data_IF_710683872857
#
_entry.id   IF_710683872857
#
_cell.length_a   1.000
_cell.length_b   1.000
_cell.length_c   1.000
_cell.angle_alpha   90.00
_cell.angle_beta   90.00
_cell.angle_gamma   90.00
#
_symmetry.space_group_name_H-M   'P 1'
#
loop_
_entity.id
_entity.type
_entity.pdbx_description
1 polymer ?
#
# COMPACT_ATOMS: atom_id res chain seq x y z
N UNK A 1 -1.16 19.15 17.32
CA UNK A 1 -2.31 18.11 17.12
C UNK A 1 -2.06 17.70 15.51
N UNK A 2 -0.68 16.99 14.92
CA UNK A 2 -0.59 16.37 13.55
C UNK A 2 -1.84 16.10 12.58
N UNK A 3 -2.23 16.55 11.31
CA UNK A 3 -2.91 15.74 10.62
C UNK A 3 -3.08 14.29 10.78
N UNK A 4 -4.22 13.66 10.83
CA UNK A 4 -4.55 12.09 10.42
C UNK A 4 -4.72 11.94 8.67
N UNK A 5 -3.65 11.33 8.05
CA UNK A 5 -3.75 10.91 6.41
C UNK A 5 -4.44 9.68 6.28
N UNK A 6 -5.29 9.60 5.18
CA UNK A 6 -5.61 8.17 4.72
C UNK A 6 -5.23 7.79 3.71
N UNK A 7 -4.13 6.92 4.10
CA UNK A 7 -3.74 6.18 2.81
C UNK A 7 -4.11 4.97 2.38
N UNK A 8 -5.00 4.53 1.17
CA UNK A 8 -4.86 3.59 0.48
C UNK A 8 -3.61 2.94 -0.25
N UNK A 9 -3.50 1.97 0.41
CA UNK A 9 -1.91 1.45 0.29
C UNK A 9 -2.39 0.03 -1.16
N UNK A 10 -2.69 -0.02 -2.06
CA UNK A 10 -3.45 -1.00 -3.18
C UNK A 10 -2.18 -2.04 -3.44
N UNK A 11 -2.56 -3.20 -4.27
CA UNK A 11 -1.83 -3.92 -4.59
C UNK A 11 -0.77 -3.08 -5.73
N UNK A 12 -1.58 -2.30 -6.81
CA UNK A 12 -0.86 -1.88 -8.36
C UNK A 12 -0.94 -0.07 -8.11
N UNK A 13 -1.07 0.44 -7.22
CA UNK A 13 -1.63 2.01 -6.90
C UNK A 13 -2.06 2.07 -5.68
N UNK A 14 -1.47 3.64 -5.17
CA UNK A 14 -1.78 3.76 -4.23
C UNK A 14 -1.99 5.05 -4.04
N UNK A 15 -2.94 5.35 -3.21
CA UNK A 15 -3.61 6.94 -2.82
C UNK A 15 -3.60 7.75 -1.73
N UNK A 16 -3.49 8.66 -1.83
CA UNK A 16 -3.61 9.43 -0.56
C UNK A 16 -4.43 10.59 -0.25
N UNK A 17 -5.13 10.60 1.28
CA UNK A 17 -6.26 11.60 0.77
C UNK A 17 -6.35 12.20 2.48
N UNK A 18 -6.78 13.22 2.68
CA UNK A 18 -6.86 14.14 3.97
C UNK A 18 -8.09 14.89 4.22
N UNK A 19 -8.40 15.22 5.55
CA UNK A 19 -9.95 16.23 5.44
C UNK A 19 -9.84 17.57 5.82
N UNK A 20 -10.20 18.57 5.09
CA UNK A 20 -10.49 19.95 4.65
C UNK A 20 -11.74 20.45 4.86
N UNK A 21 -11.55 21.17 5.82
CA UNK A 21 -13.49 22.12 6.36
C UNK A 21 -14.45 20.83 6.21
N UNK A 22 -14.16 19.29 6.87
CA UNK A 22 -15.18 18.28 6.38
C UNK A 22 -15.40 17.91 5.64
N UNK A 23 -14.28 18.00 4.20
CA UNK A 23 -14.62 17.13 3.42
C UNK A 23 -13.55 16.45 2.95
N UNK A 24 -13.69 14.72 2.47
CA UNK A 24 -12.35 14.32 1.65
C UNK A 24 -11.66 15.23 0.70
N UNK A 25 -10.41 14.97 0.85
CA UNK A 25 -9.40 15.61 -0.31
C UNK A 25 -8.70 14.11 -0.81
N UNK A 26 -8.70 14.01 -2.11
CA UNK A 26 -7.51 13.27 -2.50
C UNK A 26 -6.71 14.11 -3.33
N UNK A 27 -4.70 14.25 -2.75
CA UNK A 27 -4.44 14.45 -3.00
C UNK A 27 -3.11 14.11 -4.03
N UNK A 28 -2.83 15.30 -5.30
CA UNK A 28 -1.92 14.41 -6.25
C UNK A 28 -0.24 14.41 -6.05
N UNK A 29 0.30 13.54 -6.17
CA UNK A 29 2.11 13.16 -5.73
C UNK A 29 2.34 14.71 -6.77
N UNK A 30 3.66 14.45 -6.52
CA UNK A 30 4.56 15.54 -7.45
C UNK A 30 4.75 14.96 -8.65
N UNK A 31 4.34 13.94 -9.13
CA UNK A 31 3.89 14.03 -10.64
C UNK A 31 2.78 14.65 -11.31
N UNK A 32 1.75 15.36 -10.50
CA UNK A 32 0.76 15.42 -11.15
C UNK A 32 -0.53 14.56 -11.47
N UNK A 33 -0.27 13.50 -10.67
CA UNK A 33 -1.16 12.32 -10.34
C UNK A 33 -1.94 11.78 -9.02
N UNK A 34 -3.17 11.78 -8.97
CA UNK A 34 -3.91 11.57 -7.88
C UNK A 34 -3.61 10.18 -7.43
N UNK A 35 -2.82 9.15 -7.79
CA UNK A 35 -2.72 7.51 -7.81
C UNK A 35 -1.01 7.74 -7.99
N UNK A 36 -0.24 6.77 -6.78
CA UNK A 36 0.90 6.68 -7.59
C UNK A 36 1.12 5.24 -7.82
N UNK A 37 1.58 4.68 -8.52
CA UNK A 37 2.05 2.97 -8.68
C UNK A 37 2.76 2.69 -7.62
N UNK A 38 2.32 1.22 -6.84
CA UNK A 38 2.73 0.69 -5.97
C UNK A 38 4.03 0.00 -6.29
N UNK A 39 5.14 0.67 -7.12
CA UNK A 39 6.48 0.13 -7.44
C UNK A 39 7.29 0.63 -6.95
N UNK A 40 8.61 0.08 -6.66
CA UNK A 40 9.72 0.42 -5.64
C UNK A 40 11.14 -0.21 -6.72
N UNK A 41 12.16 0.72 -7.21
CA UNK A 41 13.36 0.16 -8.32
C UNK A 41 14.18 0.84 -7.04
N UNK A 42 15.33 -0.21 -7.18
CA UNK A 42 16.48 0.31 -6.11
C UNK A 42 17.82 0.14 -7.37
N UNK A 43 18.04 1.43 -7.52
CA UNK A 43 19.24 1.52 -8.64
C UNK A 43 20.43 1.17 -8.36
N UNK A 44 21.40 1.20 -9.62
CA UNK A 44 22.98 0.27 -8.99
C UNK A 44 23.72 1.82 -8.07
N UNK A 45 23.25 2.89 -8.29
CA UNK A 45 24.17 3.87 -7.80
C UNK A 45 22.91 3.90 -6.26
N UNK A 46 21.86 3.25 -5.56
CA UNK A 46 21.63 3.14 -4.60
C UNK A 46 20.29 4.38 -4.22
N UNK A 47 20.30 4.58 -5.47
CA UNK A 47 18.67 5.46 -5.34
C UNK A 47 17.26 4.53 -5.20
N UNK A 48 16.62 4.93 -4.22
CA UNK A 48 15.20 4.23 -3.99
C UNK A 48 14.24 5.42 -5.00
N UNK A 49 13.76 4.24 -5.98
CA UNK A 49 12.68 5.41 -7.11
C UNK A 49 11.41 4.54 -6.65
N UNK A 50 10.38 5.53 -6.34
CA UNK A 50 9.16 4.95 -5.70
C UNK A 50 7.90 5.31 -6.99
N UNK A 51 6.80 4.77 -7.02
CA UNK A 51 5.95 5.31 -8.16
C UNK A 51 6.44 5.39 -9.52
N UNK A 52 5.95 6.91 -10.27
CA UNK A 52 6.11 6.69 -11.75
C UNK A 52 7.34 6.83 -12.33
N UNK A 53 8.66 7.10 -11.37
CA UNK A 53 9.89 6.45 -11.83
C UNK A 53 10.18 5.36 -12.33
N UNK A 54 10.25 4.78 -10.63
CA UNK A 54 10.61 3.29 -10.78
C UNK A 54 9.67 2.37 -11.98
N UNK A 55 7.75 3.02 -12.31
CA UNK A 55 7.69 2.42 -13.10
C UNK A 55 8.00 2.35 -14.90
N UNK A 56 8.97 3.70 -14.94
CA UNK A 56 9.35 4.00 -16.13
C UNK A 56 10.88 2.77 -16.40
N UNK A 57 11.63 2.73 -15.66
CA UNK A 57 12.36 2.14 -15.85
C UNK A 57 12.75 0.04 -15.37
N UNK A 58 11.62 -0.19 -15.21
CA UNK A 58 11.21 -1.06 -14.45
C UNK A 58 11.78 -2.18 -16.02
N UNK A 59 11.46 -1.86 -17.51
CA UNK A 59 11.77 -2.76 -18.47
C UNK A 59 13.69 -2.73 -18.85
N UNK A 60 14.07 -2.47 -18.29
CA UNK A 60 15.78 -2.06 -18.33
C UNK A 60 16.18 -2.76 -16.50
N UNK A 61 15.26 -2.70 -15.98
CA UNK A 61 15.96 -3.11 -14.37
C UNK A 61 15.05 -4.08 -13.48
N UNK A 62 14.59 -4.84 -14.57
CA UNK A 62 13.23 -5.86 -14.27
C UNK A 62 13.62 -6.27 -13.03
N UNK A 63 14.70 -7.27 -12.09
CA UNK A 63 15.44 -7.90 -11.43
C UNK A 63 15.12 -6.85 -9.51
N UNK A 64 15.59 -5.35 -9.83
CA UNK A 64 15.80 -4.55 -8.81
C UNK A 64 14.57 -3.63 -9.17
N UNK A 65 13.64 -3.96 -9.48
CA UNK A 65 11.62 -3.49 -9.71
C UNK A 65 11.02 -4.00 -9.02
N UNK A 66 10.77 -3.81 -7.89
CA UNK A 66 9.48 -4.44 -7.45
C UNK A 66 8.01 -3.88 -7.21
N UNK A 67 7.24 -4.86 -7.66
CA UNK A 67 5.68 -4.77 -7.58
C UNK A 67 4.75 -5.51 -7.09
N UNK A 68 3.67 -5.32 -6.84
CA UNK A 68 2.63 -6.08 -6.42
C UNK A 68 3.05 -6.61 -5.05
N UNK A 69 4.42 -6.42 -4.21
CA UNK A 69 4.35 -6.78 -3.26
C UNK A 69 3.41 -7.14 -1.78
N UNK A 70 2.19 -6.44 -1.99
CA UNK A 70 1.25 -6.39 -1.02
C UNK A 70 0.80 -7.84 -1.22
N UNK A 71 1.32 -8.69 -2.29
CA UNK A 71 0.58 -10.20 -2.57
C UNK A 71 1.27 -10.88 -1.67
N UNK A 72 2.67 -10.94 -1.08
CA UNK A 72 3.80 -11.71 -0.53
C UNK A 72 3.70 -10.94 1.13
N UNK A 73 3.06 -9.71 1.33
CA UNK A 73 3.04 -8.85 2.97
C UNK A 73 2.09 -10.15 3.59
N UNK A 74 3.15 -10.20 5.00
CA UNK A 74 2.52 -10.80 5.97
C UNK A 74 2.08 -13.26 5.58
N UNK A 75 2.82 -13.19 4.63
CA UNK A 75 2.69 -14.12 3.79
C UNK A 75 4.34 -15.48 4.26
N UNK A 76 4.15 -16.98 4.38
CA UNK A 76 5.17 -17.81 4.46
C UNK A 76 5.26 -17.80 3.03
N UNK A 77 7.15 -18.57 3.31
CA UNK A 77 7.49 -18.41 1.78
C UNK A 77 6.73 -19.82 1.03
N UNK A 78 6.94 -20.83 1.85
CA UNK A 78 5.96 -22.29 1.21
C UNK A 78 4.86 -22.36 1.05
N UNK A 79 3.57 -20.89 1.19
CA UNK A 79 2.54 -21.03 1.27
C UNK A 79 2.23 -21.08 -1.06
N UNK A 80 1.59 -21.98 -1.08
CA UNK A 80 1.11 -21.90 -2.73
C UNK A 80 1.07 -21.04 -3.25
N UNK A 81 0.54 -19.61 -2.87
CA UNK A 81 0.38 -18.64 -3.95
C UNK A 81 1.30 -17.99 -3.72
N UNK A 82 2.48 -17.48 -2.73
CA UNK A 82 3.74 -17.60 -2.95
C UNK A 82 4.83 -18.34 -3.73
N UNK A 83 4.67 -19.88 -3.77
CA UNK A 83 5.18 -20.88 -5.06
C UNK A 83 4.86 -20.25 -6.07
N UNK A 84 3.61 -20.13 -6.56
CA UNK A 84 3.43 -19.19 -7.82
C UNK A 84 3.93 -17.92 -8.49
N UNK A 85 4.04 -17.14 -6.85
CA UNK A 85 4.48 -15.83 -7.57
C UNK A 85 5.67 -15.55 -8.08
N UNK A 86 6.25 -16.90 -7.32
CA UNK A 86 8.18 -16.76 -7.55
C UNK A 86 8.02 -17.56 -8.91
N UNK A 87 7.98 -18.21 -9.78
CA UNK A 87 7.89 -18.46 -11.01
C UNK A 87 7.42 -17.33 -11.90
N UNK A 88 6.54 -16.26 -11.42
CA UNK A 88 5.94 -14.95 -12.24
C UNK A 88 6.79 -14.03 -12.37
N UNK A 89 7.38 -13.65 -11.14
CA UNK A 89 7.75 -12.49 -10.83
C UNK A 89 9.26 -12.51 -11.38
N UNK A 90 9.38 -11.47 -12.07
CA UNK A 90 11.15 -10.95 -12.23
C UNK A 90 12.16 -10.93 -11.38
N UNK A 91 11.70 -10.23 -10.09
CA UNK A 91 12.78 -10.14 -8.72
C UNK A 91 13.03 -11.36 -8.05
N UNK A 92 13.84 -11.69 -6.99
CA UNK A 92 14.18 -12.90 -6.34
C UNK A 92 12.66 -12.84 -5.15
N UNK A 93 12.29 -13.50 -5.04
CA UNK A 93 11.29 -13.98 -3.54
C UNK A 93 12.17 -14.82 -3.24
N UNK A 94 12.53 -14.78 -1.37
CA UNK A 94 13.57 -15.54 -0.81
C UNK A 94 12.88 -16.22 0.51
N UNK A 95 13.18 -17.23 1.27
CA UNK A 95 12.47 -17.49 2.49
C UNK A 95 14.01 -16.84 3.40
N UNK A 96 12.92 -16.10 4.28
CA UNK A 96 13.46 -15.78 5.57
C UNK A 96 14.13 -16.82 6.50
N UNK A 97 14.61 -16.51 7.14
CA UNK A 97 15.56 -17.01 8.36
C UNK A 97 14.24 -17.84 9.66
N UNK A 98 12.36 -16.68 9.63
CA UNK A 98 11.90 -17.51 10.25
C UNK A 98 10.73 -18.02 9.41
N UNK A 99 10.93 -18.30 8.11
CA UNK A 99 10.07 -18.81 6.71
C UNK A 99 9.62 -18.28 6.05
N UNK A 100 9.31 -16.83 6.60
CA UNK A 100 8.21 -15.24 5.89
C UNK A 100 8.48 -15.48 4.68
N UNK A 101 8.08 -15.19 3.81
CA UNK A 101 8.37 -14.45 1.91
C UNK A 101 9.12 -13.50 1.90
N UNK A 102 10.19 -13.14 1.55
CA UNK A 102 10.95 -12.07 1.81
C UNK A 102 11.15 -11.67 0.24
N UNK A 103 11.82 -10.57 -0.27
CA UNK A 103 12.64 -10.77 -1.46
C UNK A 103 13.71 -10.12 -1.38
N UNK A 104 14.51 -10.43 -2.53
CA UNK A 104 16.15 -10.25 -2.27
C UNK A 104 16.43 -9.30 -3.45
N UNK A 105 17.14 -7.93 -3.39
CA UNK A 105 17.38 -6.97 -4.58
C UNK A 105 18.84 -6.99 -4.41
N UNK A 106 20.00 -6.42 -5.28
CA UNK A 106 21.14 -6.62 -5.43
C UNK A 106 22.15 -7.45 -4.13
N UNK A 107 21.66 -8.82 -3.56
CA UNK A 107 21.75 -9.32 -2.65
C UNK A 107 21.74 -9.33 -1.33
N UNK A 108 20.81 -8.33 -1.32
CA UNK A 108 20.35 -7.96 0.16
C UNK A 108 18.54 -8.42 0.26
N UNK A 109 18.63 -9.24 1.70
CA UNK A 109 17.10 -9.51 1.88
C UNK A 109 16.58 -8.40 2.73
N UNK A 110 15.11 -8.58 1.80
CA UNK A 110 14.22 -7.46 2.57
C UNK A 110 12.92 -8.15 3.07
N UNK A 111 12.36 -7.37 4.11
CA UNK A 111 11.03 -7.72 4.20
C UNK A 111 10.23 -7.35 3.31
N UNK A 112 8.79 -7.98 3.07
CA UNK A 112 8.01 -7.30 2.22
C UNK A 112 7.27 -5.43 2.69
N UNK A 113 7.10 -5.64 3.83
CA UNK A 113 6.56 -4.76 4.84
C UNK A 113 7.74 -3.02 4.55
N UNK A 114 9.36 -4.04 4.41
CA UNK A 114 9.64 -2.30 3.66
C UNK A 114 9.88 -1.79 3.12
N UNK A 115 9.87 -2.88 2.09
CA UNK A 115 9.21 -2.40 0.25
C UNK A 115 7.64 -1.39 0.44
N UNK A 116 6.95 -2.07 0.97
CA UNK A 116 5.37 -1.42 1.07
C UNK A 116 6.07 -0.03 1.96
N UNK A 117 6.95 0.09 2.82
CA UNK A 117 6.83 1.08 3.20
C UNK A 117 7.55 2.60 2.63
N UNK A 118 8.04 1.92 1.56
CA UNK A 118 8.87 3.49 0.61
C UNK A 118 8.29 3.98 0.13
N UNK A 119 6.79 2.93 -0.23
CA UNK A 119 5.65 3.40 -0.81
C UNK A 119 4.87 4.29 0.16
N UNK A 120 4.84 3.93 1.04
CA UNK A 120 4.02 4.67 2.20
C UNK A 120 4.62 6.24 2.69
N UNK A 121 6.23 6.35 2.55
CA UNK A 121 7.09 7.06 2.61
C UNK A 121 6.50 7.87 1.53
N UNK A 122 6.69 7.55 0.10
CA UNK A 122 5.95 8.58 -0.50
C UNK A 122 4.70 8.94 -0.62
N UNK A 123 3.54 7.95 0.08
CA UNK A 123 2.43 8.79 -0.01
C UNK A 123 2.95 9.93 1.50
N UNK A 124 3.19 9.64 2.47
CA UNK A 124 3.58 10.82 3.74
C UNK A 124 3.93 11.85 3.13
N UNK A 125 5.15 11.80 2.38
CA UNK A 125 6.03 13.07 1.57
C UNK A 125 5.17 13.81 0.75
N UNK A 126 4.41 13.11 -0.04
CA UNK A 126 3.06 13.34 -1.05
C UNK A 126 1.77 14.57 0.07
N UNK A 127 1.66 14.08 1.18
CA UNK A 127 1.26 14.83 2.06
C UNK A 127 1.58 15.95 2.35
N UNK A 128 2.54 15.68 3.27
CA UNK A 128 3.48 17.03 3.61
C UNK A 128 3.99 18.02 2.73
N UNK A 129 4.44 17.86 1.45
CA UNK A 129 4.12 18.84 0.24
C UNK A 129 3.08 19.60 0.37
N UNK A 130 1.90 18.92 0.41
CA UNK A 130 0.69 19.53 0.62
C UNK A 130 -0.48 20.28 1.09
N UNK A 131 0.24 19.99 2.24
CA UNK A 131 -0.21 20.66 3.63
C UNK A 131 1.02 21.54 3.89
N UNK A 132 2.03 21.45 3.98
CA UNK A 132 3.25 22.34 4.28
C UNK A 132 3.68 22.38 5.96
N UNK A 133 3.27 20.89 6.49
CA UNK A 133 3.41 20.98 7.61
C UNK A 133 3.99 18.57 7.89
N UNK A 134 4.90 18.16 8.98
CA UNK A 134 4.82 17.51 9.22
C UNK A 134 3.84 16.78 9.42
N UNK A 135 3.45 14.86 8.61
CA UNK A 135 2.58 14.13 8.88
C UNK A 135 3.00 12.64 10.18
N UNK A 136 2.74 12.40 11.05
CA UNK A 136 3.02 11.58 11.89
C UNK A 136 1.93 10.47 11.78
N UNK A 137 0.90 10.99 11.98
CA UNK A 137 -0.47 9.45 11.89
C UNK A 137 -0.97 9.11 10.63
N UNK A 138 -1.30 8.23 10.90
CA UNK A 138 -1.92 7.49 9.70
C UNK A 138 -3.42 6.29 9.75
N UNK A 139 -4.61 6.60 8.77
CA UNK A 139 -5.21 5.32 8.85
C UNK A 139 -4.70 4.67 7.33
N UNK A 140 -4.50 3.45 7.52
CA UNK A 140 -3.99 2.55 6.36
C UNK A 140 -5.31 1.22 6.28
N UNK A 141 -5.26 1.79 4.69
CA UNK A 141 -6.32 0.56 3.97
C UNK A 141 -5.76 -1.56 3.95
N UNK A 142 -6.15 -2.18 4.23
CA UNK A 142 -6.10 -3.54 3.66
C UNK A 142 -7.47 -4.54 3.40
N UNK A 143 -7.60 -5.27 2.20
CA UNK A 143 -8.39 -6.16 1.81
C UNK A 143 -9.25 -6.57 3.12
N UNK A 144 -10.46 -6.71 3.03
CA UNK A 144 -11.00 -6.98 3.75
C UNK A 144 -11.41 -8.82 4.75
N UNK A 145 -10.57 -9.54 3.28
CA UNK A 145 -10.08 -10.74 3.52
C UNK A 145 -8.68 -11.23 4.23
N UNK A 146 -8.29 -9.91 4.48
CA UNK A 146 -6.62 -9.90 5.33
C UNK A 146 -6.53 -10.73 6.46
N UNK A 147 -5.80 -11.70 6.39
CA UNK A 147 -5.36 -11.71 8.15
C UNK A 147 -4.63 -11.56 8.85
N UNK A 148 -4.83 -12.33 10.42
CA UNK A 148 -3.98 -11.39 11.23
C UNK A 148 -2.04 -11.27 11.04
N UNK A 149 -1.87 -12.01 10.94
CA UNK A 149 -0.58 -11.77 9.64
C UNK A 149 -0.26 -10.63 8.96
N UNK A 150 -1.29 -10.61 7.48
CA UNK A 150 -1.01 -9.42 6.52
C UNK A 150 -1.17 -7.87 7.47
N UNK A 151 -2.42 -8.15 8.41
CA UNK A 151 -3.18 -6.65 8.87
C UNK A 151 -1.41 -6.00 9.80
N UNK A 152 -1.36 -7.41 10.94
CA UNK A 152 -0.19 -6.93 11.20
C UNK A 152 1.31 -6.39 10.44
N UNK A 153 1.64 -7.04 9.18
CA UNK A 153 2.45 -6.49 8.59
C UNK A 153 1.88 -5.08 7.64
N UNK A 154 1.06 -5.03 7.25
CA UNK A 154 0.61 -3.69 7.04
C UNK A 154 1.25 -2.49 8.01
N UNK A 155 0.39 -2.80 9.36
CA UNK A 155 0.87 -2.03 10.54
C UNK A 155 2.08 -2.04 10.82
N UNK A 156 3.11 -2.94 10.19
CA UNK A 156 4.73 -2.38 10.31
C UNK A 156 5.53 -1.98 9.17
N UNK A 157 4.71 -1.84 8.09
CA UNK A 157 4.96 -1.15 6.65
C UNK A 157 4.98 0.71 7.41
N UNK A 158 3.38 0.58 7.91
CA UNK A 158 3.38 2.11 8.80
C UNK A 158 4.30 2.66 9.36
N UNK A 159 4.44 1.83 10.61
CA UNK A 159 5.30 2.03 11.65
C UNK A 159 7.11 2.60 10.95
N UNK A 160 7.34 1.75 9.99
CA UNK A 160 8.78 1.46 9.27
C UNK A 160 8.96 3.21 8.55
N UNK A 161 7.97 3.75 7.92
CA UNK A 161 6.93 4.65 7.17
C UNK A 161 7.20 5.58 8.02
N UNK A 162 7.84 5.59 9.21
CA UNK A 162 7.32 6.51 10.15
C UNK A 162 6.01 7.29 10.39
N UNK A 163 5.30 6.97 10.46
CA UNK A 163 3.56 6.92 10.56
C UNK A 163 2.89 6.20 12.05
N UNK A 164 2.70 6.37 12.85
CA UNK A 164 1.42 5.90 13.82
C UNK A 164 0.08 5.47 13.35
N UNK A 165 0.10 4.18 13.09
CA UNK A 165 -1.25 3.69 12.26
C UNK A 165 -2.08 3.40 13.64
N UNK A 166 -3.12 4.89 13.23
CA UNK A 166 -3.94 4.56 14.08
C UNK A 166 -5.50 4.33 14.01
N UNK A 167 -5.57 3.44 13.13
CA UNK A 167 -6.59 2.08 12.28
C UNK A 167 -6.06 1.80 10.88
N UNK A 168 -6.51 0.51 11.36
CA UNK A 168 -6.44 -0.71 9.99
C UNK A 168 -7.94 -0.78 9.74
N UNK A 169 -8.22 -0.33 8.03
CA UNK A 169 -9.38 -0.07 7.76
C UNK A 169 -9.39 -1.21 6.71
N UNK A 170 -10.74 -1.88 6.66
CA UNK A 170 -10.70 -2.50 5.56
C UNK A 170 -11.36 -1.98 4.47
N UNK A 171 -10.85 -2.11 3.01
CA UNK A 171 -10.67 -1.29 1.95
C UNK A 171 -12.40 -1.59 1.46
N UNK A 172 -13.54 -2.38 1.73
CA UNK A 172 -14.74 -1.81 1.27
C UNK A 172 -15.71 -1.19 2.03
N UNK A 173 -15.02 -1.07 3.46
CA UNK A 173 -15.84 -0.34 4.63
C UNK A 173 -15.51 1.04 4.54
N UNK A 174 -13.92 1.43 4.10
CA UNK A 174 -13.68 2.45 3.41
C UNK A 174 -14.61 3.07 2.52
N UNK A 175 -14.62 2.28 1.47
CA UNK A 175 -15.20 2.49 0.20
C UNK A 175 -16.64 2.66 0.37
N UNK A 176 -17.36 2.35 1.73
CA UNK A 176 -18.79 2.57 2.03
C UNK A 176 -18.80 4.20 2.74
N UNK A 177 -17.74 4.39 3.45
CA UNK A 177 -18.03 5.65 4.27
C UNK A 177 -17.74 6.45 3.39
N UNK A 178 -16.96 6.62 2.43
CA UNK A 178 -16.66 7.45 1.61
C UNK A 178 -18.26 7.48 0.11
N UNK A 179 -19.26 6.44 -0.16
CA UNK A 179 -19.97 6.48 -0.73
C UNK A 179 -21.22 7.41 0.53
N UNK A 180 -21.31 6.93 1.73
CA UNK A 180 -22.53 7.44 2.63
C UNK A 180 -21.86 8.88 2.66
N UNK A 181 -20.90 9.69 2.97
CA UNK A 181 -20.22 11.02 2.64
C UNK A 181 -21.28 11.91 1.82
N UNK A 182 -21.91 11.20 0.64
CA UNK A 182 -22.48 11.91 -0.48
C UNK A 182 -23.63 12.08 -0.83
N UNK A 183 -24.41 11.37 0.26
CA UNK A 183 -25.54 10.34 -0.04
C UNK A 183 -26.65 11.18 0.55
N UNK A 184 -27.74 11.33 0.63
CA UNK A 184 -29.19 11.25 1.68
C UNK A 184 -29.01 10.34 2.47
N UNK A 185 -29.20 10.66 3.83
CA UNK A 185 -29.20 10.07 5.00
C UNK A 185 -30.18 8.57 5.02
N UNK A 186 -30.43 7.57 5.56
CA UNK A 186 -31.41 6.40 5.99
C UNK A 186 -30.63 5.53 5.90
N UNK A 187 -31.44 4.09 6.48
CA UNK A 187 -30.79 2.90 6.13
C UNK A 187 -31.04 2.10 5.24
N UNK A 188 -29.89 1.78 4.96
CA UNK A 188 -29.49 1.31 3.09
C UNK A 188 -28.80 0.11 3.44
N UNK A 189 -29.24 -1.12 2.66
CA UNK A 189 -27.95 -2.31 2.75
C UNK A 189 -27.47 -2.04 1.39
N UNK A 190 -25.87 -2.32 1.32
CA UNK A 190 -25.19 -1.91 0.05
C UNK A 190 -24.33 -3.45 -0.28
N UNK A 191 -24.39 -3.19 -1.03
CA UNK A 191 -23.23 -4.34 -1.59
C UNK A 191 -21.91 -3.79 -2.19
N UNK A 192 -20.61 -3.82 -1.70
CA UNK A 192 -19.38 -2.92 -2.22
C UNK A 192 -18.77 -4.67 -2.95
N UNK A 193 -18.43 -4.40 -4.15
CA UNK A 193 -17.72 -5.08 -4.57
C UNK A 193 -16.50 -4.52 -5.28
N UNK A 194 -15.39 -5.09 -4.70
CA UNK A 194 -14.15 -4.42 -4.56
C UNK A 194 -12.91 -5.12 -5.23
N UNK A 195 -13.11 -4.76 -6.85
CA UNK A 195 -12.15 -5.78 -7.57
C UNK A 195 -10.67 -5.12 -8.12
N UNK A 196 -9.47 -5.25 -7.26
CA UNK A 196 -8.20 -4.73 -7.49
C UNK A 196 -7.25 -5.50 -8.32
N UNK A 197 -6.19 -5.09 -8.62
CA UNK A 197 -4.60 -5.39 -9.11
C UNK A 197 -4.41 -6.62 -8.82
N UNK A 198 -4.81 -7.05 -7.39
CA UNK A 198 -4.30 -8.15 -6.63
C UNK A 198 -5.19 -8.98 -5.41
N UNK A 199 -6.23 -8.48 -5.15
CA UNK A 199 -7.39 -8.73 -4.30
C UNK A 199 -8.87 -8.67 -4.80
N UNK A 200 -9.94 -9.43 -3.81
CA UNK A 200 -10.89 -9.47 -4.50
C UNK A 200 -11.79 -9.33 -3.17
N UNK A 201 -12.26 -8.43 -2.77
CA UNK A 201 -13.38 -8.41 -1.65
C UNK A 201 -14.84 -8.19 -1.93
N UNK A 202 -15.58 -8.82 -1.24
CA UNK A 202 -17.39 -9.06 -1.33
C UNK A 202 -17.85 -8.28 0.00
N UNK A 203 -18.62 -7.23 0.50
CA UNK A 203 -18.97 -6.69 1.68
C UNK A 203 -20.20 -6.24 1.31
N UNK A 204 -21.17 -6.74 2.33
CA UNK A 204 -23.30 -6.24 2.32
C UNK A 204 -22.73 -5.97 3.85
N UNK A 205 -22.71 -4.61 3.94
CA UNK A 205 -22.93 -3.34 4.59
C UNK A 205 -24.35 -3.17 4.80
N UNK A 206 -24.97 -2.72 6.17
CA UNK A 206 -25.86 -1.87 6.67
C UNK A 206 -25.83 -0.05 7.04
#
# INVERSE_FOLDING_TARGET
MGRIIGIDLGTTNSCVAVMENGKPKVIENVEGARTTPSIVAYTEDGEILVGAPAKRQAVTNPKNTLYAVKRLIGRRFDEKEVQKDIGLMPYKIVKADNGDAWVEVRGQKMAAQQVSAETLRKMKKTAEDYLGEEVTEAVITVPAYFNDSQRQATKDAGRIAGLEVKRIINEPTAAALAFGMDKKEGDRKIAVYDLGGGTFDISIIE
#
